data_IF_998287059183
#
_entry.id   IF_998287059183
#
_cell.length_a   1.000
_cell.length_b   1.000
_cell.length_c   1.000
_cell.angle_alpha   90.00
_cell.angle_beta   90.00
_cell.angle_gamma   90.00
#
_symmetry.space_group_name_H-M   'P 1'
#
loop_
_entity.id
_entity.type
_entity.pdbx_description
1 polymer ?
2 non-polymer ?
3 non-polymer ?
4 non-polymer ?
5 non-polymer ?
6 water ?
#
# COMPACT_ATOMS: atom_id res chain seq x y z
N UNK A 1 5.75 -27.20 -23.12
CA UNK A 1 5.08 -26.79 -24.40
C UNK A 1 4.76 -25.28 -24.37
N UNK A 2 4.29 -24.79 -23.23
CA UNK A 2 3.90 -23.37 -23.09
C UNK A 2 5.10 -22.41 -23.17
N UNK A 3 6.23 -22.78 -22.57
CA UNK A 3 7.44 -21.97 -22.60
C UNK A 3 8.60 -22.60 -23.42
N UNK A 4 8.27 -23.50 -24.36
CA UNK A 4 9.26 -24.04 -25.27
C UNK A 4 9.06 -23.38 -26.64
N UNK A 5 10.14 -22.91 -27.25
CA UNK A 5 10.03 -22.23 -28.52
C UNK A 5 9.88 -23.24 -29.68
N UNK A 6 8.80 -23.11 -30.45
CA UNK A 6 8.60 -23.89 -31.67
C UNK A 6 9.13 -23.13 -32.89
N UNK A 7 8.83 -21.83 -32.97
CA UNK A 7 9.36 -20.96 -34.02
C UNK A 7 9.57 -19.54 -33.48
N UNK A 8 10.61 -18.89 -33.98
CA UNK A 8 10.85 -17.48 -33.74
C UNK A 8 11.13 -16.86 -35.07
N UNK A 9 10.61 -15.67 -35.34
CA UNK A 9 10.95 -14.98 -36.57
C UNK A 9 10.70 -13.48 -36.47
N UNK A 10 11.38 -12.73 -37.32
CA UNK A 10 11.22 -11.29 -37.36
C UNK A 10 10.11 -10.96 -38.36
N UNK A 11 9.17 -10.10 -37.94
CA UNK A 11 8.01 -9.69 -38.74
C UNK A 11 7.85 -8.17 -38.82
N UNK A 12 7.01 -7.73 -39.75
CA UNK A 12 6.60 -6.33 -39.86
C UNK A 12 7.82 -5.46 -40.06
N UNK A 13 8.49 -5.66 -41.20
CA UNK A 13 9.72 -4.95 -41.53
C UNK A 13 10.83 -5.24 -40.53
N UNK A 14 10.80 -6.45 -39.96
CA UNK A 14 11.72 -6.85 -38.89
C UNK A 14 11.64 -6.01 -37.58
N UNK A 15 10.55 -5.28 -37.40
CA UNK A 15 10.35 -4.44 -36.20
C UNK A 15 9.70 -5.19 -35.03
N UNK A 16 9.31 -6.44 -35.25
CA UNK A 16 8.65 -7.27 -34.25
C UNK A 16 9.30 -8.66 -34.28
N UNK A 17 9.38 -9.32 -33.13
CA UNK A 17 9.72 -10.74 -33.10
C UNK A 17 8.47 -11.47 -32.68
N UNK A 18 8.13 -12.53 -33.41
CA UNK A 18 7.05 -13.41 -33.02
C UNK A 18 7.63 -14.75 -32.58
N UNK A 19 7.17 -15.22 -31.42
CA UNK A 19 7.46 -16.55 -30.90
C UNK A 19 6.16 -17.34 -31.05
N UNK A 20 6.24 -18.49 -31.72
CA UNK A 20 5.20 -19.50 -31.67
C UNK A 20 5.68 -20.53 -30.61
N UNK A 21 4.93 -20.68 -29.53
CA UNK A 21 5.27 -21.60 -28.46
C UNK A 21 4.77 -22.98 -28.86
N UNK A 22 5.25 -24.01 -28.17
CA UNK A 22 4.86 -25.38 -28.50
C UNK A 22 3.41 -25.74 -28.19
N UNK A 23 2.72 -24.90 -27.42
CA UNK A 23 1.29 -25.06 -27.23
C UNK A 23 0.50 -24.30 -28.30
N UNK A 24 1.18 -23.80 -29.32
CA UNK A 24 0.57 -23.10 -30.45
C UNK A 24 0.13 -21.65 -30.18
N UNK A 25 0.30 -21.15 -28.95
CA UNK A 25 0.09 -19.73 -28.65
C UNK A 25 1.23 -18.91 -29.24
N UNK A 26 0.96 -17.65 -29.58
CA UNK A 26 1.97 -16.80 -30.18
C UNK A 26 2.20 -15.60 -29.26
N UNK A 27 3.43 -15.08 -29.21
CA UNK A 27 3.76 -13.87 -28.43
C UNK A 27 4.52 -12.94 -29.35
N UNK A 28 4.31 -11.62 -29.17
CA UNK A 28 4.95 -10.60 -29.99
C UNK A 28 5.79 -9.67 -29.11
N UNK A 29 6.99 -9.34 -29.58
CA UNK A 29 7.96 -8.55 -28.85
C UNK A 29 8.54 -7.49 -29.76
N UNK A 30 8.31 -6.21 -29.43
CA UNK A 30 8.85 -5.22 -30.34
C UNK A 30 10.36 -5.21 -30.30
N UNK A 31 10.98 -5.00 -31.45
CA UNK A 31 12.42 -5.01 -31.56
C UNK A 31 13.09 -3.96 -30.70
N UNK A 32 12.51 -2.75 -30.63
CA UNK A 32 13.08 -1.69 -29.77
C UNK A 32 13.13 -2.13 -28.30
N UNK A 33 12.09 -2.82 -27.84
CA UNK A 33 12.04 -3.32 -26.47
C UNK A 33 13.10 -4.41 -26.25
N UNK A 34 13.28 -5.30 -27.23
CA UNK A 34 14.33 -6.32 -27.12
C UNK A 34 15.71 -5.65 -27.03
N UNK A 35 16.00 -4.71 -27.92
CA UNK A 35 17.29 -4.06 -27.88
C UNK A 35 17.53 -3.35 -26.54
N UNK A 36 16.50 -2.65 -26.06
CA UNK A 36 16.50 -1.90 -24.78
C UNK A 36 16.80 -2.83 -23.60
N UNK A 37 16.40 -4.10 -23.75
CA UNK A 37 16.51 -5.06 -22.68
C UNK A 37 17.51 -6.20 -22.90
N UNK A 38 18.48 -5.94 -23.76
CA UNK A 38 19.60 -6.85 -23.98
C UNK A 38 20.27 -7.16 -22.65
N UNK A 39 20.41 -8.44 -22.30
CA UNK A 39 21.02 -8.79 -21.01
C UNK A 39 22.54 -8.93 -21.01
N UNK A 40 23.22 -8.53 -22.08
CA UNK A 40 24.68 -8.70 -22.13
C UNK A 40 25.35 -7.73 -21.16
N UNK A 41 26.62 -7.98 -20.87
CA UNK A 41 27.30 -7.20 -19.83
C UNK A 41 27.57 -5.75 -20.26
N UNK A 42 27.54 -5.44 -21.55
CA UNK A 42 27.62 -4.04 -21.98
C UNK A 42 26.36 -3.25 -21.62
N UNK A 43 25.21 -3.94 -21.69
CA UNK A 43 23.90 -3.31 -21.61
C UNK A 43 23.26 -3.39 -20.24
N UNK A 44 23.76 -4.31 -19.40
CA UNK A 44 23.06 -4.72 -18.22
C UNK A 44 24.05 -5.09 -17.14
N UNK A 45 23.88 -4.48 -15.97
CA UNK A 45 24.81 -4.72 -14.87
C UNK A 45 24.24 -5.82 -13.98
N UNK A 46 24.77 -7.04 -14.09
CA UNK A 46 24.11 -8.17 -13.43
C UNK A 46 24.13 -8.07 -11.91
N UNK A 47 25.23 -7.54 -11.35
CA UNK A 47 25.34 -7.41 -9.88
C UNK A 47 24.21 -6.52 -9.32
N UNK A 48 23.75 -5.56 -10.14
CA UNK A 48 22.70 -4.61 -9.71
C UNK A 48 21.32 -5.00 -10.22
N UNK A 49 21.27 -5.95 -11.15
CA UNK A 49 20.07 -6.24 -11.94
C UNK A 49 19.48 -4.94 -12.49
N UNK A 50 20.34 -4.16 -13.16
CA UNK A 50 19.98 -2.83 -13.65
C UNK A 50 20.48 -2.62 -15.07
N UNK A 51 19.75 -1.78 -15.82
CA UNK A 51 20.10 -1.43 -17.18
C UNK A 51 21.24 -0.40 -17.20
N UNK A 52 22.31 -0.70 -17.92
CA UNK A 52 23.40 0.27 -18.18
C UNK A 52 23.18 1.03 -19.49
N UNK A 53 22.49 0.38 -20.43
CA UNK A 53 22.23 0.98 -21.73
C UNK A 53 21.51 2.32 -21.59
N UNK A 54 22.00 3.36 -22.27
CA UNK A 54 21.40 4.67 -22.23
C UNK A 54 20.28 4.77 -23.27
N UNK A 55 19.26 5.59 -22.98
CA UNK A 55 18.26 5.96 -23.99
C UNK A 55 18.98 6.49 -25.22
N UNK A 56 20.06 7.23 -25.00
CA UNK A 56 20.86 7.82 -26.09
C UNK A 56 21.42 6.75 -27.02
N UNK A 57 21.61 5.52 -26.54
CA UNK A 57 22.19 4.46 -27.38
C UNK A 57 21.11 3.72 -28.18
N UNK A 58 19.84 4.01 -27.93
CA UNK A 58 18.75 3.21 -28.48
C UNK A 58 18.18 3.81 -29.76
N UNK A 59 18.23 3.07 -30.86
CA UNK A 59 17.60 3.47 -32.09
C UNK A 59 16.13 3.07 -32.03
N UNK A 60 15.22 4.05 -31.88
CA UNK A 60 13.81 3.71 -31.73
C UNK A 60 13.17 3.10 -32.97
N UNK A 61 13.85 3.24 -34.12
CA UNK A 61 13.41 2.69 -35.40
C UNK A 61 14.13 1.37 -35.72
N UNK A 62 14.83 0.81 -34.74
CA UNK A 62 15.57 -0.42 -34.96
C UNK A 62 14.70 -1.58 -35.40
N UNK A 63 15.32 -2.41 -36.22
CA UNK A 63 14.80 -3.72 -36.59
C UNK A 63 15.83 -4.82 -36.38
N UNK A 64 15.35 -6.05 -36.31
CA UNK A 64 16.22 -7.22 -36.17
C UNK A 64 16.97 -7.47 -37.47
N UNK A 65 18.30 -7.55 -37.40
CA UNK A 65 19.07 -7.84 -38.63
C UNK A 65 19.07 -9.37 -38.91
N UNK A 66 19.24 -10.17 -37.87
CA UNK A 66 19.26 -11.62 -38.02
C UNK A 66 18.82 -12.27 -36.72
N UNK A 67 18.21 -13.45 -36.85
CA UNK A 67 17.71 -14.19 -35.71
C UNK A 67 17.86 -15.70 -35.97
N UNK A 68 18.43 -16.41 -35.01
CA UNK A 68 18.32 -17.87 -34.95
C UNK A 68 17.80 -18.22 -33.55
N UNK A 69 17.33 -19.46 -33.40
CA UNK A 69 16.72 -19.88 -32.16
C UNK A 69 16.83 -21.37 -31.96
N UNK A 70 16.67 -21.79 -30.73
CA UNK A 70 16.50 -23.19 -30.43
C UNK A 70 15.32 -23.22 -29.47
N UNK A 71 15.07 -24.35 -28.82
CA UNK A 71 13.88 -24.48 -28.00
C UNK A 71 13.84 -23.58 -26.75
N UNK A 72 15.00 -23.12 -26.27
CA UNK A 72 15.07 -22.38 -25.02
C UNK A 72 15.66 -20.97 -25.13
N UNK A 73 16.10 -20.58 -26.32
CA UNK A 73 16.80 -19.29 -26.49
C UNK A 73 16.64 -18.72 -27.89
N UNK A 74 16.64 -17.40 -27.97
CA UNK A 74 16.73 -16.66 -29.22
C UNK A 74 18.08 -15.94 -29.26
N UNK A 75 18.68 -15.88 -30.43
CA UNK A 75 19.99 -15.27 -30.66
C UNK A 75 19.82 -14.24 -31.80
N UNK A 76 20.03 -12.96 -31.48
CA UNK A 76 19.73 -11.87 -32.42
C UNK A 76 20.96 -11.06 -32.77
N UNK A 77 21.10 -10.72 -34.04
CA UNK A 77 22.08 -9.72 -34.44
C UNK A 77 21.34 -8.45 -34.82
N UNK A 78 21.92 -7.35 -34.40
CA UNK A 78 21.37 -6.04 -34.69
C UNK A 78 22.08 -5.33 -35.87
N UNK A 79 21.44 -4.31 -36.45
CA UNK A 79 22.06 -3.61 -37.60
C UNK A 79 23.47 -3.09 -37.39
N UNK A 80 23.81 -2.65 -36.17
CA UNK A 80 25.16 -2.15 -35.87
C UNK A 80 26.09 -3.24 -35.37
N UNK A 81 25.71 -4.50 -35.57
CA UNK A 81 26.49 -5.70 -35.19
C UNK A 81 26.44 -6.02 -33.69
N UNK A 82 25.72 -5.25 -32.89
CA UNK A 82 25.49 -5.69 -31.51
C UNK A 82 24.79 -7.05 -31.49
N UNK A 83 25.01 -7.83 -30.44
CA UNK A 83 24.54 -9.21 -30.42
C UNK A 83 23.83 -9.49 -29.12
N UNK A 84 22.63 -10.09 -29.19
CA UNK A 84 21.82 -10.37 -27.98
C UNK A 84 21.28 -11.80 -27.88
N UNK A 85 21.25 -12.36 -26.67
CA UNK A 85 20.56 -13.62 -26.37
C UNK A 85 19.44 -13.43 -25.38
N UNK A 86 18.30 -14.03 -25.66
CA UNK A 86 17.16 -14.02 -24.73
C UNK A 86 16.63 -15.40 -24.42
N UNK A 87 16.38 -15.66 -23.15
CA UNK A 87 15.88 -16.94 -22.65
C UNK A 87 14.38 -17.07 -22.84
N UNK A 88 13.94 -18.25 -23.24
CA UNK A 88 12.52 -18.50 -23.49
C UNK A 88 11.62 -18.19 -22.29
N UNK A 89 12.03 -18.59 -21.09
CA UNK A 89 11.18 -18.42 -19.91
C UNK A 89 11.08 -16.94 -19.53
N UNK A 90 12.20 -16.21 -19.65
CA UNK A 90 12.23 -14.75 -19.45
C UNK A 90 11.31 -14.01 -20.41
N UNK A 91 11.35 -14.42 -21.68
CA UNK A 91 10.44 -13.92 -22.71
C UNK A 91 8.98 -14.24 -22.39
N UNK A 92 8.69 -15.49 -22.03
CA UNK A 92 7.30 -15.90 -21.78
C UNK A 92 6.62 -15.07 -20.69
N UNK A 93 7.37 -14.79 -19.63
CA UNK A 93 6.90 -14.03 -18.45
C UNK A 93 6.47 -12.60 -18.85
N UNK A 94 7.19 -12.02 -19.83
CA UNK A 94 7.06 -10.63 -20.25
C UNK A 94 6.24 -10.43 -21.52
N UNK A 95 5.61 -11.50 -21.99
CA UNK A 95 4.61 -11.46 -23.05
C UNK A 95 3.67 -10.26 -22.90
N UNK A 96 3.43 -9.55 -24.00
CA UNK A 96 2.67 -8.32 -24.03
C UNK A 96 1.16 -8.51 -24.07
N UNK A 97 0.69 -9.76 -24.10
CA UNK A 97 -0.75 -10.00 -24.05
C UNK A 97 -1.33 -9.50 -22.73
N UNK A 98 -2.58 -9.09 -22.78
CA UNK A 98 -3.23 -8.54 -21.59
C UNK A 98 -3.20 -9.55 -20.46
N UNK A 99 -3.47 -10.82 -20.79
CA UNK A 99 -3.53 -11.86 -19.75
C UNK A 99 -2.21 -12.07 -19.04
N UNK A 100 -1.14 -12.15 -19.83
CA UNK A 100 0.20 -12.31 -19.32
C UNK A 100 0.63 -11.10 -18.48
N UNK A 101 0.40 -9.89 -18.99
CA UNK A 101 0.75 -8.67 -18.22
C UNK A 101 -0.03 -8.58 -16.91
N UNK A 102 -1.33 -8.92 -16.94
CA UNK A 102 -2.17 -8.84 -15.73
C UNK A 102 -1.76 -9.89 -14.69
N UNK A 103 -1.37 -11.06 -15.16
CA UNK A 103 -0.92 -12.10 -14.24
C UNK A 103 0.33 -11.63 -13.51
N UNK A 104 1.24 -11.04 -14.27
CA UNK A 104 2.49 -10.59 -13.69
C UNK A 104 2.25 -9.42 -12.69
N UNK A 105 1.37 -8.50 -13.05
CA UNK A 105 1.04 -7.38 -12.15
C UNK A 105 0.46 -7.84 -10.81
N UNK A 106 -0.45 -8.82 -10.86
CA UNK A 106 -0.97 -9.48 -9.68
C UNK A 106 0.14 -10.05 -8.81
N UNK A 107 1.12 -10.70 -9.44
CA UNK A 107 2.26 -11.27 -8.72
C UNK A 107 3.12 -10.20 -8.07
N UNK A 108 3.28 -9.06 -8.73
CA UNK A 108 4.14 -8.00 -8.17
C UNK A 108 3.44 -7.21 -7.06
N UNK A 109 2.14 -6.98 -7.20
CA UNK A 109 1.44 -6.00 -6.35
C UNK A 109 0.32 -6.54 -5.43
N UNK A 110 0.02 -7.83 -5.50
CA UNK A 110 -0.96 -8.44 -4.57
C UNK A 110 -2.26 -7.62 -4.47
N UNK A 111 -2.97 -7.43 -5.56
CA UNK A 111 -4.14 -6.55 -5.53
C UNK A 111 -5.41 -7.12 -4.89
N UNK A 112 -5.41 -8.41 -4.57
CA UNK A 112 -6.63 -9.05 -4.04
C UNK A 112 -7.08 -8.32 -2.79
N UNK A 113 -8.37 -8.05 -2.72
CA UNK A 113 -8.94 -7.24 -1.68
C UNK A 113 -10.23 -7.90 -1.17
N UNK A 114 -10.38 -7.99 0.16
CA UNK A 114 -11.61 -8.48 0.75
C UNK A 114 -12.23 -7.36 1.58
N UNK A 115 -13.31 -6.79 1.06
CA UNK A 115 -14.07 -5.74 1.74
C UNK A 115 -14.88 -6.31 2.88
N UNK A 116 -15.07 -5.51 3.92
CA UNK A 116 -15.80 -5.99 5.09
C UNK A 116 -16.59 -4.87 5.74
N UNK A 117 -17.59 -5.28 6.52
CA UNK A 117 -18.37 -4.41 7.39
C UNK A 117 -18.35 -4.97 8.82
N UNK A 118 -19.46 -4.79 9.53
CA UNK A 118 -19.53 -5.16 10.93
C UNK A 118 -19.38 -6.66 11.21
N UNK A 119 -19.47 -7.49 10.16
CA UNK A 119 -19.28 -8.95 10.26
C UNK A 119 -17.81 -9.42 10.33
N UNK A 120 -16.88 -8.48 10.21
CA UNK A 120 -15.47 -8.79 10.22
C UNK A 120 -15.12 -9.78 11.36
N UNK A 121 -14.32 -10.77 11.00
CA UNK A 121 -13.64 -11.62 11.97
C UNK A 121 -12.20 -11.16 11.96
N UNK A 122 -11.79 -10.51 13.03
CA UNK A 122 -10.46 -9.89 13.10
C UNK A 122 -9.34 -10.90 12.92
N UNK A 123 -8.58 -10.80 11.79
CA UNK A 123 -7.51 -11.79 11.64
C UNK A 123 -6.50 -11.63 12.76
N UNK A 124 -6.05 -12.76 13.31
CA UNK A 124 -5.28 -12.78 14.53
C UNK A 124 -4.16 -13.81 14.45
N UNK A 125 -2.95 -13.38 14.76
CA UNK A 125 -1.78 -14.23 14.78
C UNK A 125 -1.04 -13.99 16.07
N UNK A 126 -0.14 -14.91 16.40
CA UNK A 126 0.73 -14.74 17.55
C UNK A 126 1.93 -13.85 17.21
N UNK A 127 2.23 -12.93 18.12
CA UNK A 127 3.32 -11.95 17.95
C UNK A 127 4.69 -12.61 17.78
N UNK A 128 5.07 -13.43 18.74
CA UNK A 128 6.39 -14.08 18.69
C UNK A 128 6.55 -14.99 17.46
N UNK A 129 5.48 -15.69 17.08
CA UNK A 129 5.50 -16.53 15.88
C UNK A 129 5.82 -15.76 14.61
N UNK A 130 5.25 -14.56 14.51
CA UNK A 130 5.45 -13.69 13.36
C UNK A 130 6.90 -13.23 13.32
N UNK A 131 7.49 -12.95 14.48
CA UNK A 131 8.91 -12.56 14.55
C UNK A 131 9.81 -13.74 14.18
N UNK A 132 9.39 -14.95 14.52
CA UNK A 132 10.28 -16.09 14.40
C UNK A 132 10.16 -16.81 13.06
N UNK A 133 8.94 -16.96 12.55
CA UNK A 133 8.68 -17.84 11.41
C UNK A 133 8.23 -17.12 10.16
N UNK A 134 8.93 -17.37 9.05
CA UNK A 134 8.57 -16.75 7.79
C UNK A 134 7.14 -17.08 7.34
N UNK A 135 6.71 -18.32 7.58
CA UNK A 135 5.34 -18.70 7.22
C UNK A 135 4.30 -17.76 7.91
N UNK A 136 4.55 -17.46 9.18
CA UNK A 136 3.65 -16.60 9.94
C UNK A 136 3.75 -15.11 9.55
N UNK A 137 4.97 -14.64 9.31
CA UNK A 137 5.19 -13.24 8.87
C UNK A 137 4.61 -13.05 7.48
N UNK A 138 4.68 -14.08 6.64
CA UNK A 138 4.01 -14.06 5.35
C UNK A 138 2.49 -13.96 5.49
N UNK A 139 1.89 -14.76 6.37
CA UNK A 139 0.44 -14.68 6.56
C UNK A 139 0.07 -13.30 7.10
N UNK A 140 0.88 -12.79 8.00
CA UNK A 140 0.67 -11.47 8.58
C UNK A 140 0.57 -10.40 7.48
N UNK A 141 1.65 -10.21 6.72
CA UNK A 141 1.66 -9.16 5.69
C UNK A 141 0.68 -9.37 4.54
N UNK A 142 0.46 -10.61 4.12
CA UNK A 142 -0.48 -10.87 3.04
C UNK A 142 -1.90 -10.57 3.51
N UNK A 143 -2.21 -10.88 4.75
CA UNK A 143 -3.53 -10.61 5.28
C UNK A 143 -3.72 -9.11 5.52
N UNK A 144 -2.65 -8.45 5.97
CA UNK A 144 -2.63 -7.02 6.13
C UNK A 144 -2.97 -6.35 4.81
N UNK A 145 -2.39 -6.84 3.72
CA UNK A 145 -2.63 -6.26 2.41
C UNK A 145 -4.07 -6.51 1.94
N UNK A 146 -4.51 -7.75 2.10
CA UNK A 146 -5.81 -8.17 1.56
C UNK A 146 -6.99 -7.65 2.39
N UNK A 147 -6.91 -7.75 3.70
CA UNK A 147 -8.03 -7.42 4.59
C UNK A 147 -7.92 -5.97 5.13
N UNK A 148 -6.69 -5.48 5.28
CA UNK A 148 -6.41 -4.13 5.80
C UNK A 148 -6.05 -4.09 7.28
N UNK A 149 -6.18 -5.21 7.96
CA UNK A 149 -5.84 -5.25 9.38
C UNK A 149 -5.53 -6.68 9.85
N UNK A 150 -4.55 -6.80 10.74
CA UNK A 150 -4.25 -8.01 11.47
C UNK A 150 -3.95 -7.67 12.91
N UNK A 151 -4.54 -8.41 13.84
CA UNK A 151 -4.22 -8.29 15.24
C UNK A 151 -3.14 -9.28 15.60
N UNK A 152 -2.16 -8.82 16.35
CA UNK A 152 -1.16 -9.73 16.92
C UNK A 152 -1.34 -9.85 18.42
N UNK A 153 -1.49 -11.08 18.90
CA UNK A 153 -1.64 -11.31 20.33
C UNK A 153 -0.35 -11.86 20.95
N UNK A 154 -0.21 -11.67 22.25
CA UNK A 154 0.87 -12.27 23.02
C UNK A 154 2.18 -11.47 22.98
N UNK A 155 2.10 -10.18 22.71
CA UNK A 155 3.27 -9.35 22.88
C UNK A 155 3.44 -9.05 24.39
N UNK A 156 4.54 -8.40 24.77
CA UNK A 156 4.72 -7.99 26.17
C UNK A 156 3.84 -6.80 26.52
N UNK A 157 3.88 -6.36 27.77
CA UNK A 157 3.20 -5.12 28.17
C UNK A 157 4.22 -4.02 28.41
N UNK A 158 5.25 -3.97 27.58
CA UNK A 158 6.34 -3.03 27.73
C UNK A 158 6.59 -2.33 26.38
N UNK A 159 7.13 -1.10 26.39
CA UNK A 159 7.58 -0.45 25.15
C UNK A 159 8.61 -1.27 24.40
N UNK A 160 8.67 -1.10 23.08
CA UNK A 160 9.68 -1.76 22.27
C UNK A 160 9.17 -2.85 21.35
N UNK A 161 7.89 -3.17 21.42
CA UNK A 161 7.36 -4.26 20.62
C UNK A 161 7.12 -3.81 19.18
N UNK A 162 6.58 -2.62 18.99
CA UNK A 162 6.39 -2.14 17.61
C UNK A 162 7.72 -2.03 16.86
N UNK A 163 8.77 -1.66 17.59
CA UNK A 163 10.12 -1.60 17.01
C UNK A 163 10.61 -2.95 16.51
N UNK A 164 10.29 -4.04 17.22
CA UNK A 164 10.58 -5.40 16.70
C UNK A 164 9.86 -5.70 15.40
N UNK A 165 8.62 -5.23 15.30
CA UNK A 165 7.82 -5.44 14.10
C UNK A 165 8.41 -4.61 12.97
N UNK A 166 8.86 -3.40 13.30
CA UNK A 166 9.56 -2.52 12.38
C UNK A 166 10.75 -3.16 11.70
N UNK A 167 11.60 -3.80 12.51
CA UNK A 167 12.76 -4.53 12.01
C UNK A 167 12.36 -5.76 11.21
N UNK A 168 11.31 -6.43 11.63
CA UNK A 168 10.80 -7.56 10.85
C UNK A 168 10.41 -7.13 9.44
N UNK A 169 9.78 -5.96 9.30
CA UNK A 169 9.41 -5.45 7.98
C UNK A 169 10.68 -4.98 7.26
N UNK A 170 11.37 -4.05 7.90
CA UNK A 170 12.67 -3.58 7.48
C UNK A 170 13.08 -2.35 8.26
N UNK A 171 12.26 -1.32 8.18
CA UNK A 171 12.42 -0.16 9.04
C UNK A 171 11.10 0.63 9.10
N UNK A 172 10.99 1.40 10.18
CA UNK A 172 9.81 2.20 10.48
C UNK A 172 9.94 3.57 9.78
N UNK A 173 8.81 4.24 9.64
CA UNK A 173 8.70 5.53 8.95
C UNK A 173 8.75 6.65 10.00
N UNK A 174 9.84 7.41 10.04
CA UNK A 174 10.03 8.49 11.03
C UNK A 174 9.13 9.69 10.68
N UNK A 175 8.49 10.27 11.71
CA UNK A 175 7.70 11.51 11.55
C UNK A 175 8.04 12.47 12.69
N UNK A 176 7.43 13.65 12.68
CA UNK A 176 7.67 14.63 13.74
C UNK A 176 7.25 14.22 15.14
N UNK A 177 6.49 13.13 15.25
CA UNK A 177 6.07 12.60 16.56
C UNK A 177 6.99 11.49 17.07
N UNK A 178 8.02 11.17 16.29
CA UNK A 178 9.10 10.27 16.71
C UNK A 178 9.17 9.03 15.85
N UNK A 179 10.17 8.19 16.12
CA UNK A 179 10.25 6.86 15.53
C UNK A 179 9.09 5.98 16.01
N UNK A 180 8.80 6.04 17.30
CA UNK A 180 7.57 5.54 17.90
C UNK A 180 7.02 6.67 18.78
N UNK A 181 5.76 6.55 19.20
CA UNK A 181 5.09 7.59 19.98
C UNK A 181 4.16 6.97 21.01
N UNK A 182 3.92 7.71 22.10
CA UNK A 182 3.16 7.17 23.22
C UNK A 182 1.78 7.80 23.27
N UNK A 183 0.74 6.99 23.03
CA UNK A 183 -0.63 7.46 23.12
C UNK A 183 -1.09 7.38 24.57
N UNK A 184 -1.17 8.54 25.22
CA UNK A 184 -1.54 8.69 26.62
C UNK A 184 -2.07 10.09 26.80
N UNK A 185 -2.83 10.31 27.87
CA UNK A 185 -3.30 11.64 28.24
C UNK A 185 -2.08 12.47 28.68
N UNK A 186 -1.88 13.64 28.06
CA UNK A 186 -0.73 14.50 28.38
C UNK A 186 -1.15 15.94 28.64
N UNK A 187 -0.52 16.55 29.63
CA UNK A 187 -0.69 17.97 29.93
C UNK A 187 -0.17 18.78 28.74
N UNK A 188 -0.91 19.83 28.36
CA UNK A 188 -0.58 20.64 27.19
C UNK A 188 -0.40 19.76 25.94
N UNK A 189 -1.38 18.89 25.71
CA UNK A 189 -1.31 17.94 24.61
C UNK A 189 -1.13 18.66 23.28
N UNK A 190 -0.18 18.21 22.47
CA UNK A 190 0.06 18.73 21.11
C UNK A 190 -0.76 18.04 20.02
N UNK A 191 -1.64 17.13 20.43
CA UNK A 191 -2.49 16.37 19.49
C UNK A 191 -3.71 15.87 20.26
N UNK A 192 -4.88 15.90 19.63
CA UNK A 192 -6.09 15.40 20.30
C UNK A 192 -5.99 13.94 20.78
N UNK A 193 -5.15 13.15 20.10
CA UNK A 193 -4.97 11.75 20.49
C UNK A 193 -4.39 11.61 21.89
N UNK A 194 -3.65 12.63 22.30
CA UNK A 194 -2.98 12.61 23.60
C UNK A 194 -3.86 13.24 24.70
N UNK A 195 -5.16 12.97 24.63
CA UNK A 195 -6.13 13.35 25.66
C UNK A 195 -6.99 12.12 25.92
N UNK A 196 -7.98 12.23 26.80
CA UNK A 196 -8.91 11.13 27.08
C UNK A 196 -10.19 11.16 26.21
N UNK A 197 -10.25 12.10 25.27
CA UNK A 197 -11.44 12.30 24.47
C UNK A 197 -11.68 11.19 23.46
N UNK A 198 -12.89 11.22 22.89
CA UNK A 198 -13.28 10.35 21.81
C UNK A 198 -12.46 10.74 20.58
N UNK A 199 -12.01 9.75 19.80
CA UNK A 199 -11.51 10.05 18.46
C UNK A 199 -12.51 9.41 17.51
N UNK A 200 -13.14 10.26 16.70
CA UNK A 200 -14.04 9.81 15.67
C UNK A 200 -13.19 9.20 14.56
N UNK A 201 -13.85 8.57 13.58
CA UNK A 201 -13.11 7.92 12.49
C UNK A 201 -12.19 8.90 11.78
N UNK A 202 -10.93 8.51 11.68
CA UNK A 202 -9.92 9.27 10.94
C UNK A 202 -8.86 8.34 10.37
N UNK A 203 -8.11 8.84 9.39
CA UNK A 203 -6.82 8.30 8.96
C UNK A 203 -5.77 9.12 9.67
N UNK A 204 -4.61 8.54 9.94
CA UNK A 204 -3.52 9.31 10.56
C UNK A 204 -2.71 10.10 9.55
N UNK A 205 -2.43 11.34 9.92
CA UNK A 205 -1.41 12.17 9.32
C UNK A 205 -1.72 12.65 7.91
N UNK A 206 -2.97 13.05 7.65
CA UNK A 206 -3.19 13.67 6.34
C UNK A 206 -2.50 15.01 6.15
N UNK A 207 -1.96 15.58 7.23
CA UNK A 207 -1.14 16.79 7.14
C UNK A 207 0.16 16.55 6.36
N UNK A 208 0.54 15.30 6.15
CA UNK A 208 1.63 14.97 5.21
C UNK A 208 1.10 14.66 3.82
N UNK A 209 1.83 15.07 2.77
CA UNK A 209 1.40 14.73 1.41
C UNK A 209 1.50 13.22 1.12
N UNK A 210 2.32 12.51 1.89
CA UNK A 210 2.44 11.04 1.78
C UNK A 210 2.13 10.44 3.15
N UNK A 211 0.84 10.32 3.47
CA UNK A 211 0.53 9.79 4.79
C UNK A 211 1.10 8.38 4.96
N UNK A 212 1.44 8.00 6.21
CA UNK A 212 1.85 6.64 6.51
C UNK A 212 0.93 5.58 5.92
N UNK A 213 1.51 4.57 5.29
CA UNK A 213 0.74 3.49 4.70
C UNK A 213 0.18 2.49 5.71
N UNK A 214 1.01 2.14 6.68
CA UNK A 214 0.70 1.10 7.65
C UNK A 214 0.93 1.68 9.03
N UNK A 215 -0.04 1.46 9.92
CA UNK A 215 0.08 1.91 11.28
C UNK A 215 0.14 0.69 12.24
N UNK A 216 0.96 0.82 13.25
CA UNK A 216 1.10 -0.18 14.31
C UNK A 216 0.71 0.44 15.66
N UNK A 217 -0.20 -0.21 16.38
CA UNK A 217 -0.59 0.23 17.73
C UNK A 217 -0.56 -0.93 18.70
N UNK A 218 0.26 -0.77 19.73
CA UNK A 218 0.47 -1.80 20.74
C UNK A 218 -0.07 -1.33 22.09
N UNK A 219 -0.97 -2.12 22.66
CA UNK A 219 -1.58 -1.79 23.94
C UNK A 219 -0.66 -2.22 25.07
N UNK A 220 -0.13 -1.23 25.80
CA UNK A 220 0.72 -1.44 26.97
C UNK A 220 -0.19 -1.50 28.20
N UNK A 221 -1.07 -0.50 28.33
CA UNK A 221 -2.02 -0.41 29.43
C UNK A 221 -3.39 -0.03 28.87
N UNK A 222 -4.44 -0.69 29.36
CA UNK A 222 -5.82 -0.37 28.99
C UNK A 222 -6.62 0.01 30.23
N UNK A 223 -7.63 0.85 30.02
CA UNK A 223 -8.52 1.32 31.07
C UNK A 223 -9.87 0.62 30.96
N UNK A 224 -10.53 0.37 32.08
CA UNK A 224 -11.88 -0.20 32.07
C UNK A 224 -12.97 0.87 31.86
N UNK A 225 -12.60 2.16 31.93
CA UNK A 225 -13.58 3.25 31.84
C UNK A 225 -14.03 3.64 30.43
N UNK A 226 -13.45 3.01 29.42
CA UNK A 226 -13.80 3.28 28.00
C UNK A 226 -12.60 2.89 27.14
N UNK A 227 -12.33 3.65 26.08
CA UNK A 227 -11.13 3.43 25.28
C UNK A 227 -11.18 2.24 24.34
N UNK A 228 -12.39 1.74 24.06
CA UNK A 228 -12.61 0.75 22.98
C UNK A 228 -12.17 1.31 21.63
N UNK A 229 -11.77 0.41 20.72
CA UNK A 229 -11.36 0.74 19.36
C UNK A 229 -12.49 0.50 18.39
N UNK A 230 -12.50 1.27 17.31
CA UNK A 230 -13.48 1.09 16.24
C UNK A 230 -12.70 1.23 14.95
N UNK A 231 -13.06 0.42 13.94
CA UNK A 231 -12.46 0.52 12.62
C UNK A 231 -13.58 0.39 11.60
N UNK A 232 -13.32 0.90 10.40
CA UNK A 232 -14.22 0.80 9.29
C UNK A 232 -13.40 0.64 8.00
N UNK A 233 -13.94 -0.06 7.00
CA UNK A 233 -13.28 -0.27 5.71
C UNK A 233 -13.66 0.89 4.79
N UNK A 234 -12.76 1.87 4.67
CA UNK A 234 -13.06 3.08 3.88
C UNK A 234 -13.34 2.78 2.42
N UNK A 235 -12.70 1.75 1.86
CA UNK A 235 -12.97 1.43 0.46
C UNK A 235 -14.42 0.92 0.35
N UNK A 236 -14.86 0.14 1.34
CA UNK A 236 -16.25 -0.35 1.38
C UNK A 236 -17.23 0.80 1.55
N UNK A 237 -16.91 1.71 2.47
CA UNK A 237 -17.76 2.87 2.70
C UNK A 237 -17.83 3.76 1.46
N UNK A 238 -16.71 3.97 0.78
CA UNK A 238 -16.72 4.78 -0.42
C UNK A 238 -17.62 4.20 -1.49
N UNK A 239 -17.57 2.88 -1.66
CA UNK A 239 -18.42 2.17 -2.62
C UNK A 239 -19.91 2.43 -2.34
N UNK A 240 -20.28 2.36 -1.06
CA UNK A 240 -21.65 2.60 -0.63
C UNK A 240 -22.03 4.07 -0.85
N UNK A 241 -21.11 4.99 -0.55
CA UNK A 241 -21.38 6.43 -0.81
C UNK A 241 -21.60 6.70 -2.29
N UNK A 242 -20.73 6.20 -3.17
CA UNK A 242 -20.95 6.36 -4.59
C UNK A 242 -22.35 5.84 -5.01
N UNK A 243 -22.79 4.71 -4.45
CA UNK A 243 -24.12 4.16 -4.75
C UNK A 243 -25.26 5.04 -4.19
N UNK A 244 -25.16 5.42 -2.91
CA UNK A 244 -26.24 6.15 -2.24
C UNK A 244 -26.32 7.62 -2.59
N UNK A 245 -25.17 8.27 -2.76
CA UNK A 245 -25.14 9.70 -3.03
C UNK A 245 -23.98 10.04 -3.95
N UNK A 246 -24.20 9.87 -5.26
CA UNK A 246 -23.13 10.14 -6.21
C UNK A 246 -22.64 11.58 -6.14
N UNK A 247 -23.52 12.52 -5.82
CA UNK A 247 -23.10 13.93 -5.71
C UNK A 247 -22.13 14.11 -4.55
N UNK A 248 -22.46 13.55 -3.39
CA UNK A 248 -21.55 13.58 -2.26
C UNK A 248 -20.19 12.94 -2.58
N UNK A 249 -20.20 11.82 -3.28
CA UNK A 249 -18.96 11.16 -3.69
C UNK A 249 -18.15 12.00 -4.67
N UNK A 250 -18.81 12.58 -5.66
CA UNK A 250 -18.17 13.48 -6.58
C UNK A 250 -17.47 14.65 -5.84
N UNK A 251 -18.16 15.24 -4.86
CA UNK A 251 -17.61 16.38 -4.11
C UNK A 251 -16.38 15.98 -3.28
N UNK A 252 -16.48 14.90 -2.53
CA UNK A 252 -15.38 14.46 -1.70
C UNK A 252 -14.20 13.92 -2.50
N UNK A 253 -14.46 13.40 -3.71
CA UNK A 253 -13.39 12.94 -4.57
C UNK A 253 -12.80 14.00 -5.51
N UNK A 254 -13.30 15.23 -5.45
CA UNK A 254 -12.73 16.28 -6.27
C UNK A 254 -12.32 17.57 -5.52
N UNK A 255 -12.62 17.68 -4.24
CA UNK A 255 -12.41 18.93 -3.51
C UNK A 255 -11.13 18.84 -2.72
N UNK A 256 -10.21 19.76 -2.95
CA UNK A 256 -9.00 19.78 -2.14
C UNK A 256 -9.26 20.44 -0.79
N UNK A 257 -8.95 19.72 0.28
CA UNK A 257 -9.08 20.14 1.66
C UNK A 257 -7.70 20.39 2.26
N UNK A 258 -7.58 21.49 3.01
CA UNK A 258 -6.31 21.85 3.60
C UNK A 258 -6.20 21.21 4.97
N UNK A 259 -5.05 20.59 5.27
CA UNK A 259 -4.72 20.04 6.59
C UNK A 259 -3.47 20.70 7.14
N UNK A 260 -3.41 20.74 8.48
CA UNK A 260 -2.39 21.48 9.20
C UNK A 260 -1.98 20.79 10.49
N UNK A 261 -0.72 20.98 10.89
CA UNK A 261 -0.27 20.52 12.20
C UNK A 261 0.94 21.38 12.58
N UNK A 262 0.81 22.10 13.67
CA UNK A 262 1.85 22.99 14.15
C UNK A 262 2.11 22.67 15.62
N UNK A 263 3.38 22.60 16.00
CA UNK A 263 3.75 22.28 17.36
C UNK A 263 5.17 21.78 17.47
N UNK A 264 5.44 21.08 18.56
CA UNK A 264 6.78 20.62 18.84
C UNK A 264 6.67 19.26 19.47
N UNK A 265 7.44 18.32 18.94
CA UNK A 265 7.55 16.99 19.52
C UNK A 265 8.97 16.47 19.27
N UNK A 266 9.17 15.53 18.38
CA UNK A 266 10.51 15.03 18.05
C UNK A 266 11.37 16.16 17.47
N UNK A 267 10.72 17.06 16.74
CA UNK A 267 11.34 18.28 16.28
C UNK A 267 10.23 19.31 16.31
N UNK A 268 10.56 20.57 16.11
CA UNK A 268 9.53 21.62 15.95
C UNK A 268 9.00 21.64 14.51
N UNK A 269 7.69 21.76 14.34
CA UNK A 269 7.06 21.59 13.05
C UNK A 269 5.92 22.58 12.73
N UNK A 270 5.78 22.89 11.45
CA UNK A 270 4.67 23.66 10.93
C UNK A 270 4.32 23.06 9.57
N UNK A 271 3.38 22.13 9.59
CA UNK A 271 3.09 21.25 8.45
C UNK A 271 1.74 21.63 7.83
N UNK A 272 1.71 21.71 6.50
CA UNK A 272 0.49 22.03 5.73
C UNK A 272 0.41 21.11 4.51
N UNK A 273 -0.82 20.70 4.17
CA UNK A 273 -1.05 19.89 3.00
C UNK A 273 -2.42 20.19 2.40
N UNK A 274 -2.61 19.67 1.19
CA UNK A 274 -3.90 19.61 0.55
C UNK A 274 -4.14 18.18 0.05
N UNK A 275 -5.35 17.67 0.26
CA UNK A 275 -5.76 16.32 -0.20
C UNK A 275 -7.20 16.34 -0.58
N UNK A 276 -7.57 15.47 -1.52
CA UNK A 276 -8.95 15.14 -1.70
C UNK A 276 -9.25 14.04 -0.66
N UNK A 277 -10.37 14.17 0.06
CA UNK A 277 -10.68 13.18 1.12
C UNK A 277 -10.79 11.75 0.55
N UNK A 278 -11.41 11.65 -0.62
CA UNK A 278 -11.50 10.38 -1.35
C UNK A 278 -10.61 10.54 -2.60
N UNK A 279 -9.49 9.83 -2.59
CA UNK A 279 -8.47 10.02 -3.59
C UNK A 279 -8.56 8.87 -4.58
N UNK A 280 -8.87 9.20 -5.84
CA UNK A 280 -9.10 8.19 -6.91
C UNK A 280 -7.85 8.03 -7.77
N UNK A 281 -7.60 6.85 -8.34
CA UNK A 281 -6.55 6.73 -9.36
C UNK A 281 -7.09 7.20 -10.73
N UNK A 282 -6.26 7.09 -11.78
CA UNK A 282 -6.61 7.57 -13.11
C UNK A 282 -7.81 6.80 -13.71
N UNK A 283 -8.18 5.66 -13.13
CA UNK A 283 -9.35 4.91 -13.56
C UNK A 283 -10.59 5.12 -12.70
N UNK A 284 -10.52 6.03 -11.72
CA UNK A 284 -11.68 6.24 -10.84
C UNK A 284 -11.83 5.27 -9.68
N UNK A 285 -10.81 4.48 -9.40
CA UNK A 285 -10.83 3.58 -8.23
C UNK A 285 -10.21 4.26 -7.03
N UNK A 286 -10.81 4.04 -5.88
CA UNK A 286 -10.32 4.69 -4.66
C UNK A 286 -9.03 4.02 -4.26
N UNK A 287 -7.98 4.82 -4.07
CA UNK A 287 -6.68 4.34 -3.62
C UNK A 287 -6.28 4.83 -2.25
N UNK A 288 -6.86 5.93 -1.79
CA UNK A 288 -6.55 6.41 -0.45
C UNK A 288 -7.66 7.33 0.05
N UNK A 289 -7.90 7.20 1.36
CA UNK A 289 -8.73 8.13 2.13
C UNK A 289 -7.77 9.01 2.94
N UNK A 290 -8.05 10.31 2.93
CA UNK A 290 -7.20 11.31 3.60
C UNK A 290 -8.12 12.14 4.49
N UNK A 291 -8.29 11.74 5.74
CA UNK A 291 -9.28 12.43 6.56
C UNK A 291 -9.05 12.30 8.03
N UNK A 292 -8.64 13.41 8.65
CA UNK A 292 -8.61 13.53 10.11
C UNK A 292 -9.28 14.87 10.46
N UNK A 293 -10.43 14.83 11.10
CA UNK A 293 -11.19 16.07 11.40
C UNK A 293 -10.48 17.01 12.37
N UNK A 294 -9.62 16.46 13.22
CA UNK A 294 -8.81 17.29 14.14
C UNK A 294 -7.80 18.19 13.43
N UNK A 295 -7.19 17.71 12.35
CA UNK A 295 -6.12 18.43 11.65
C UNK A 295 -6.57 19.06 10.35
N UNK A 296 -7.84 18.88 9.99
CA UNK A 296 -8.41 19.68 8.90
C UNK A 296 -8.31 21.17 9.31
N UNK A 297 -7.74 21.99 8.43
CA UNK A 297 -7.47 23.40 8.77
C UNK A 297 -8.78 24.25 8.86
N UNK A 298 -8.65 25.38 9.54
CA UNK A 298 -9.68 26.44 9.50
C UNK A 298 -9.67 27.10 8.13
N UNK A 299 -8.50 27.17 7.53
CA UNK A 299 -8.33 27.63 6.14
C UNK A 299 -9.04 26.61 5.25
N UNK A 300 -9.89 27.07 4.35
CA UNK A 300 -10.60 26.20 3.42
C UNK A 300 -10.63 26.87 2.08
N UNK A 301 -9.86 26.33 1.12
CA UNK A 301 -9.49 27.00 -0.10
C UNK A 301 -10.47 26.60 -1.20
N UNK A 302 -11.69 27.10 -1.04
CA UNK A 302 -12.77 26.87 -2.03
C UNK A 302 -13.65 28.11 -2.13
N UNK A 303 -14.32 28.31 -3.28
CA UNK A 303 -15.29 29.40 -3.37
C UNK A 303 -16.43 29.20 -2.38
N UNK A 304 -16.99 30.33 -1.95
CA UNK A 304 -17.96 30.28 -0.85
C UNK A 304 -19.14 29.34 -1.14
N UNK A 305 -19.59 29.33 -2.39
CA UNK A 305 -20.77 28.55 -2.77
C UNK A 305 -20.52 27.03 -2.72
N UNK A 306 -19.26 26.62 -2.67
CA UNK A 306 -18.92 25.20 -2.52
C UNK A 306 -18.79 24.71 -1.07
N UNK A 307 -18.75 25.65 -0.13
CA UNK A 307 -18.53 25.32 1.27
C UNK A 307 -19.61 24.46 1.91
N UNK A 308 -20.86 24.94 1.93
CA UNK A 308 -21.90 24.17 2.59
C UNK A 308 -22.14 22.78 1.95
N UNK A 309 -22.15 22.69 0.60
CA UNK A 309 -22.28 21.35 0.00
C UNK A 309 -21.13 20.41 0.38
N UNK A 310 -19.94 20.95 0.58
CA UNK A 310 -18.81 20.11 1.02
C UNK A 310 -19.12 19.52 2.36
N UNK A 311 -19.57 20.35 3.30
CA UNK A 311 -19.90 19.88 4.64
C UNK A 311 -21.04 18.87 4.62
N UNK A 312 -22.03 19.11 3.79
CA UNK A 312 -23.14 18.17 3.65
C UNK A 312 -22.69 16.78 3.16
N UNK A 313 -21.80 16.76 2.17
CA UNK A 313 -21.16 15.54 1.67
C UNK A 313 -20.33 14.85 2.74
N UNK A 314 -19.53 15.62 3.46
CA UNK A 314 -18.70 15.06 4.52
C UNK A 314 -19.56 14.40 5.59
N UNK A 315 -20.64 15.07 6.00
CA UNK A 315 -21.54 14.53 6.99
C UNK A 315 -22.14 13.19 6.49
N UNK A 316 -22.55 13.12 5.24
CA UNK A 316 -23.10 11.85 4.69
C UNK A 316 -22.04 10.73 4.77
N UNK A 317 -20.79 11.07 4.44
CA UNK A 317 -19.71 10.08 4.44
C UNK A 317 -19.49 9.56 5.85
N UNK A 318 -19.49 10.47 6.82
CA UNK A 318 -19.24 10.10 8.23
C UNK A 318 -20.40 9.29 8.84
N UNK A 319 -21.62 9.67 8.49
CA UNK A 319 -22.81 8.91 8.87
C UNK A 319 -22.72 7.44 8.33
N UNK A 320 -22.26 7.27 7.09
CA UNK A 320 -22.05 5.90 6.57
C UNK A 320 -21.01 5.11 7.34
N UNK A 321 -19.90 5.76 7.68
CA UNK A 321 -18.89 5.13 8.50
C UNK A 321 -19.42 4.66 9.84
N UNK A 322 -20.25 5.46 10.47
CA UNK A 322 -20.83 5.15 11.79
C UNK A 322 -21.95 4.13 11.76
N UNK A 323 -22.45 3.79 10.58
CA UNK A 323 -23.58 2.89 10.50
C UNK A 323 -23.24 1.52 11.09
N UNK A 324 -24.23 0.88 11.69
CA UNK A 324 -24.02 -0.41 12.34
C UNK A 324 -23.62 -1.50 11.34
N UNK A 325 -23.92 -1.33 10.06
CA UNK A 325 -23.48 -2.31 9.03
C UNK A 325 -21.98 -2.18 8.67
N UNK A 326 -21.37 -1.03 8.97
CA UNK A 326 -20.03 -0.72 8.49
C UNK A 326 -18.97 -0.90 9.57
N UNK A 327 -19.30 -0.46 10.77
CA UNK A 327 -18.34 -0.26 11.82
C UNK A 327 -18.08 -1.56 12.57
N UNK A 328 -16.83 -1.77 12.95
CA UNK A 328 -16.41 -2.91 13.76
C UNK A 328 -15.73 -2.38 15.02
N UNK A 329 -16.22 -2.81 16.17
CA UNK A 329 -15.76 -2.33 17.47
C UNK A 329 -15.09 -3.45 18.25
N UNK A 330 -14.05 -3.16 19.00
CA UNK A 330 -13.36 -4.19 19.77
C UNK A 330 -12.56 -3.46 20.78
N UNK A 331 -11.99 -4.20 21.72
CA UNK A 331 -11.19 -3.55 22.76
C UNK A 331 -9.84 -4.23 22.85
N UNK A 332 -8.78 -3.41 22.85
CA UNK A 332 -7.42 -3.91 23.00
C UNK A 332 -7.10 -4.21 24.46
N UNK A 333 -6.37 -5.29 24.67
CA UNK A 333 -5.85 -5.65 25.99
C UNK A 333 -4.32 -5.55 25.98
N UNK A 334 -3.69 -5.31 27.14
CA UNK A 334 -2.24 -5.31 27.16
C UNK A 334 -1.65 -6.52 26.45
N UNK A 335 -0.63 -6.30 25.62
CA UNK A 335 -0.07 -7.40 24.81
C UNK A 335 -0.62 -7.52 23.40
N UNK A 336 -1.73 -6.86 23.12
CA UNK A 336 -2.28 -6.85 21.75
C UNK A 336 -1.58 -5.78 20.93
N UNK A 337 -1.35 -6.10 19.66
CA UNK A 337 -0.89 -5.13 18.68
C UNK A 337 -1.81 -5.16 17.47
N UNK A 338 -2.26 -4.00 16.99
CA UNK A 338 -2.97 -3.99 15.72
C UNK A 338 -2.08 -3.31 14.67
N UNK A 339 -2.10 -3.89 13.48
CA UNK A 339 -1.34 -3.44 12.34
C UNK A 339 -2.38 -3.28 11.25
N UNK A 340 -2.44 -2.10 10.64
CA UNK A 340 -3.49 -1.86 9.68
C UNK A 340 -3.09 -0.90 8.58
N UNK A 341 -3.84 -0.98 7.49
CA UNK A 341 -3.70 -0.16 6.31
C UNK A 341 -4.35 1.22 6.58
N UNK A 342 -3.50 2.21 6.84
CA UNK A 342 -3.90 3.58 7.16
C UNK A 342 -4.33 4.39 5.92
N UNK A 343 -4.18 3.82 4.74
CA UNK A 343 -4.73 4.43 3.51
C UNK A 343 -6.16 3.98 3.22
N UNK A 344 -6.58 2.89 3.82
CA UNK A 344 -7.86 2.26 3.51
C UNK A 344 -8.81 2.33 4.71
N UNK A 345 -8.36 1.92 5.87
CA UNK A 345 -9.21 1.91 7.04
C UNK A 345 -9.30 3.31 7.64
N UNK A 346 -10.44 3.61 8.23
CA UNK A 346 -10.49 4.66 9.26
C UNK A 346 -10.61 4.02 10.67
N UNK A 347 -10.03 4.68 11.64
CA UNK A 347 -10.04 4.15 12.98
C UNK A 347 -10.41 5.22 13.97
N UNK A 348 -10.82 4.78 15.15
CA UNK A 348 -11.25 5.69 16.20
C UNK A 348 -11.18 5.03 17.56
N UNK A 349 -11.53 5.79 18.58
CA UNK A 349 -11.60 5.25 19.90
C UNK A 349 -12.65 5.95 20.74
N UNK A 350 -13.20 5.21 21.68
CA UNK A 350 -14.14 5.78 22.64
C UNK A 350 -13.43 6.57 23.73
N UNK A 351 -14.10 7.60 24.26
CA UNK A 351 -13.56 8.39 25.35
C UNK A 351 -13.41 7.52 26.59
N UNK A 352 -12.50 7.93 27.47
CA UNK A 352 -12.33 7.29 28.75
C UNK A 352 -12.11 8.37 29.80
N UNK A 353 -11.98 8.00 31.07
CA UNK A 353 -11.88 9.00 32.13
C UNK A 353 -10.44 9.35 32.44
N UNK A 354 -10.18 10.64 32.60
CA UNK A 354 -8.89 11.13 33.09
C UNK A 354 -8.74 10.82 34.58
N UNK A 355 -7.49 10.75 35.03
CA UNK A 355 -7.18 10.73 36.44
C UNK A 355 -5.73 11.08 36.66
N UNK A 356 -5.24 10.82 37.87
CA UNK A 356 -3.96 11.36 38.33
C UNK A 356 -2.78 10.48 37.90
N UNK A 357 -3.05 9.21 37.63
CA UNK A 357 -2.03 8.36 37.04
C UNK A 357 -2.48 7.90 35.66
N UNK A 358 -1.53 7.42 34.87
CA UNK A 358 -1.80 7.01 33.51
C UNK A 358 -2.55 5.69 33.55
N UNK A 359 -3.78 5.67 33.03
CA UNK A 359 -4.63 4.47 33.06
C UNK A 359 -4.64 3.72 31.73
N UNK A 360 -4.01 4.32 30.72
CA UNK A 360 -4.12 3.83 29.36
C UNK A 360 -2.91 4.32 28.59
N UNK A 361 -2.29 3.41 27.85
CA UNK A 361 -1.04 3.65 27.18
C UNK A 361 -0.93 2.70 25.98
N UNK A 362 -0.84 3.30 24.79
CA UNK A 362 -0.51 2.56 23.59
C UNK A 362 0.82 3.07 23.07
N UNK A 363 1.66 2.20 22.52
CA UNK A 363 2.81 2.66 21.70
C UNK A 363 2.52 2.40 20.23
N UNK A 364 2.74 3.42 19.42
CA UNK A 364 2.47 3.34 17.98
C UNK A 364 3.67 3.69 17.11
N UNK A 365 3.57 3.30 15.85
CA UNK A 365 4.58 3.61 14.83
C UNK A 365 3.93 3.45 13.47
N UNK A 366 4.66 3.84 12.43
CA UNK A 366 4.21 3.77 11.05
C UNK A 366 5.26 3.04 10.19
N UNK A 367 4.80 2.47 9.08
CA UNK A 367 5.69 1.99 8.03
C UNK A 367 5.16 2.39 6.67
N UNK A 368 6.05 2.48 5.70
CA UNK A 368 5.70 2.80 4.31
C UNK A 368 5.24 1.54 3.59
N UNK A 369 4.17 1.64 2.81
CA UNK A 369 3.65 0.48 2.06
C UNK A 369 4.70 -0.15 1.15
N UNK A 370 5.59 0.65 0.58
CA UNK A 370 6.64 0.10 -0.29
C UNK A 370 7.65 -0.77 0.46
N UNK A 371 7.91 -0.39 1.70
CA UNK A 371 8.75 -1.14 2.59
C UNK A 371 8.06 -2.47 2.97
N UNK A 372 6.75 -2.42 3.21
CA UNK A 372 5.99 -3.62 3.59
C UNK A 372 5.86 -4.60 2.41
N UNK A 373 5.59 -4.05 1.24
CA UNK A 373 5.43 -4.84 0.01
C UNK A 373 6.73 -5.53 -0.37
N UNK A 374 7.84 -4.83 -0.19
CA UNK A 374 9.15 -5.40 -0.42
C UNK A 374 9.34 -6.66 0.45
N UNK A 375 9.06 -6.53 1.74
CA UNK A 375 9.15 -7.67 2.66
C UNK A 375 8.18 -8.78 2.26
N UNK A 376 6.96 -8.39 1.84
CA UNK A 376 5.96 -9.35 1.44
C UNK A 376 6.46 -10.16 0.20
N UNK A 377 7.09 -9.49 -0.74
CA UNK A 377 7.63 -10.12 -1.95
C UNK A 377 8.72 -11.11 -1.57
N UNK A 378 9.63 -10.68 -0.70
CA UNK A 378 10.72 -11.56 -0.25
C UNK A 378 10.24 -12.79 0.54
N UNK A 379 9.36 -12.56 1.53
CA UNK A 379 8.73 -13.65 2.27
C UNK A 379 8.04 -14.67 1.37
N UNK A 380 7.27 -14.22 0.39
CA UNK A 380 6.57 -15.13 -0.49
C UNK A 380 7.55 -16.07 -1.20
N UNK A 381 8.62 -15.52 -1.75
CA UNK A 381 9.70 -16.29 -2.36
C UNK A 381 10.33 -17.30 -1.38
N UNK A 382 10.63 -16.87 -0.15
CA UNK A 382 11.23 -17.77 0.84
C UNK A 382 10.28 -18.91 1.20
N UNK A 383 9.00 -18.60 1.43
CA UNK A 383 8.00 -19.58 1.85
C UNK A 383 7.56 -20.50 0.70
N UNK A 384 7.51 -19.98 -0.53
CA UNK A 384 7.23 -20.84 -1.69
C UNK A 384 8.47 -21.66 -2.14
N UNK A 385 9.67 -21.24 -1.71
CA UNK A 385 10.89 -22.04 -1.82
C UNK A 385 11.42 -22.40 -0.43
#
# INVERSE_FOLDING_TARGET
>A
MACTIQKAEALDGAHLMQILWYDEEESLYPAVWLRDNCPCSDCYLDSAKARKLLVEALDVNIGIKGLIFDRKKVYITWPDEHYSEFQADWLKKRCFSKQARAKLQRELFFPECQYWGSELQLPTLDFEDVLRYDEHAYKWLSTLKKVGIVRLTGASDKPGEVSKLGKRMGFLYLTFYGHTWQVQDKIDANNVAYTTGKLSFHTDYPALHHPPGVQLLHCIKQTVTGGDSEIVDGFNVCQKLKKNNPQAFQILSSTFVDFTDIGVDYCDFSVQSKHKIIELDDKGQVVRINFNNATRDTIFDVPVERVQPFYAALKEFVDLMNSKESKFTFKMNPGDVITFDNWRLLHGRRSYEAGTEISRHLEGAYADWDVVMSRLRILRQRVENGN
#
